data_IF_844856358533
#
_entry.id   IF_844856358533
#
_cell.length_a   1.000
_cell.length_b   1.000
_cell.length_c   1.000
_cell.angle_alpha   90.00
_cell.angle_beta   90.00
_cell.angle_gamma   90.00
#
_symmetry.space_group_name_H-M   'P 1'
#
loop_
_entity.id
_entity.type
_entity.pdbx_description
1 polymer ?
#
# COMPACT_ATOMS: atom_id res chain seq x y z
N UNK A 1 14.64 4.10 -8.96
CA UNK A 1 14.17 3.43 -7.53
C UNK A 1 13.10 3.61 -7.49
N UNK A 2 12.04 2.26 -8.18
CA UNK A 2 10.60 2.23 -8.52
C UNK A 2 9.66 2.38 -7.23
N UNK A 3 8.95 3.08 -6.83
CA UNK A 3 8.21 3.68 -5.52
C UNK A 3 7.17 2.80 -5.34
N UNK A 4 6.48 2.28 -4.29
CA UNK A 4 5.51 1.65 -4.11
C UNK A 4 3.82 1.84 -4.05
N UNK A 5 3.38 1.66 -4.83
CA UNK A 5 2.05 2.51 -4.95
C UNK A 5 1.00 1.89 -4.17
N UNK A 6 0.09 2.23 -4.02
CA UNK A 6 -1.09 2.48 -3.10
C UNK A 6 -2.32 2.44 -3.49
N UNK A 7 -3.30 1.57 -3.21
CA UNK A 7 -4.49 1.30 -3.59
C UNK A 7 -5.50 1.14 -2.37
N UNK A 8 -7.17 2.07 -2.75
CA UNK A 8 -7.83 0.98 -1.81
C UNK A 8 -9.05 0.89 -2.22
N UNK A 9 -9.60 -0.19 -1.15
CA UNK A 9 -10.43 -0.76 -1.04
C UNK A 9 -11.92 -0.61 -0.76
N UNK A 10 -12.94 -0.80 -1.62
CA UNK A 10 -14.28 -0.03 -1.01
C UNK A 10 -14.28 -0.76 0.78
N UNK A 11 -13.86 -2.01 0.76
CA UNK A 11 -14.12 -2.37 2.34
C UNK A 11 -13.02 -1.48 3.30
N UNK A 12 -12.10 -0.73 2.90
CA UNK A 12 -11.21 0.49 3.56
C UNK A 12 -10.37 -0.04 3.86
N UNK A 13 -10.10 -1.29 3.20
CA UNK A 13 -8.71 -1.92 3.27
C UNK A 13 -7.16 -0.76 2.11
N UNK A 14 -6.32 -0.30 2.87
CA UNK A 14 -5.01 0.02 2.00
C UNK A 14 -3.91 -0.96 1.47
N UNK A 15 -4.10 -1.33 0.05
CA UNK A 15 -3.36 -2.15 -0.62
C UNK A 15 -1.85 -1.38 -0.96
N UNK A 16 -0.79 -1.40 -0.26
CA UNK A 16 0.66 -1.07 -1.01
C UNK A 16 1.31 -2.25 -1.58
N UNK A 17 1.33 -2.01 -3.30
CA UNK A 17 2.24 -2.89 -3.90
C UNK A 17 3.47 -2.24 -4.48
N UNK A 18 4.39 -3.30 -4.65
CA UNK A 18 5.55 -3.14 -5.07
C UNK A 18 6.35 -4.47 -5.56
N UNK A 19 7.14 -3.98 -6.67
CA UNK A 19 7.70 -5.42 -7.70
C UNK A 19 8.79 -6.23 -6.56
N UNK A 20 9.66 -5.72 -5.92
CA UNK A 20 10.25 -6.31 -4.86
C UNK A 20 9.92 -5.58 -3.75
N UNK A 21 9.58 -7.28 -3.00
CA UNK A 21 9.45 -7.46 -1.34
C UNK A 21 10.41 -6.73 -0.49
N UNK A 22 11.34 -6.40 -0.67
CA UNK A 22 12.43 -5.58 0.15
C UNK A 22 11.86 -4.17 0.31
N UNK A 23 11.09 -4.04 -0.87
CA UNK A 23 10.70 -1.97 -0.90
C UNK A 23 9.69 -2.08 0.00
N UNK A 24 8.68 -2.77 0.38
CA UNK A 24 7.82 -2.84 1.35
C UNK A 24 8.41 -3.35 3.13
N UNK A 25 9.22 -3.19 3.27
CA UNK A 25 9.81 -3.36 4.24
C UNK A 25 10.42 -1.96 5.25
N UNK A 26 10.31 -1.04 4.45
CA UNK A 26 10.48 -0.08 5.41
C UNK A 26 9.20 0.25 5.73
N UNK A 27 7.59 0.35 4.51
CA UNK A 27 7.06 0.75 5.33
C UNK A 27 6.25 -0.30 6.35
N UNK A 28 6.65 -1.87 6.29
CA UNK A 28 6.45 -2.38 7.64
C UNK A 28 6.68 -1.94 9.04
N UNK A 29 8.07 -1.63 8.47
CA UNK A 29 9.21 -0.76 10.03
C UNK A 29 8.31 -0.43 10.87
N UNK A 30 7.92 0.78 9.62
CA UNK A 30 7.51 2.33 9.82
C UNK A 30 5.89 1.99 10.26
N UNK A 31 5.17 1.48 9.78
CA UNK A 31 3.84 0.53 10.53
C UNK A 31 3.60 0.15 11.60
N UNK A 32 4.97 -0.55 12.09
CA UNK A 32 5.40 -1.33 13.14
C UNK A 32 4.72 -2.91 12.94
N UNK A 33 4.53 -2.96 11.40
CA UNK A 33 3.13 -4.25 10.64
C UNK A 33 4.78 -5.31 10.53
N UNK A 34 4.18 -6.37 10.61
CA UNK A 34 5.14 -7.57 10.60
C UNK A 34 5.06 -8.03 9.05
N UNK A 35 6.79 -7.81 8.74
CA UNK A 35 6.77 -8.19 7.67
C UNK A 35 6.82 -9.75 6.77
N UNK A 36 5.85 -10.72 7.80
CA UNK A 36 5.04 -11.79 6.96
C UNK A 36 3.55 -11.09 6.89
N UNK A 37 3.59 -10.29 6.56
CA UNK A 37 1.87 -10.03 6.16
C UNK A 37 2.12 -9.56 4.67
N UNK A 38 3.57 -9.49 4.18
CA UNK A 38 3.48 -9.48 2.85
C UNK A 38 3.43 -10.63 1.99
N UNK A 39 2.51 -10.47 1.16
CA UNK A 39 2.05 -11.47 0.02
C UNK A 39 2.18 -11.13 -1.28
N UNK A 40 2.69 -12.03 -2.31
CA UNK A 40 2.79 -12.23 -3.69
C UNK A 40 1.36 -12.53 -4.01
N UNK A 41 1.08 -11.51 -4.68
CA UNK A 41 -0.01 -11.05 -5.98
C UNK A 41 0.40 -12.17 -7.45
N UNK A 42 -0.11 -13.70 -7.46
CA UNK A 42 -0.02 -13.63 -8.95
C UNK A 42 -0.74 -13.02 -10.05
N UNK A 43 -1.81 -12.75 -9.94
CA UNK A 43 -2.39 -11.67 -11.08
C UNK A 43 -2.11 -10.70 -11.06
N UNK A 44 -1.38 -9.81 -10.25
CA UNK A 44 -0.51 -8.39 -10.37
C UNK A 44 0.80 -8.44 -10.59
N UNK A 45 1.57 -10.15 -10.52
CA UNK A 45 2.90 -9.91 -10.24
C UNK A 45 3.77 -9.47 -9.36
N UNK A 46 3.19 -8.72 -8.34
CA UNK A 46 4.10 -8.24 -7.75
C UNK A 46 2.98 -8.86 -6.12
N UNK A 47 4.47 -8.12 -4.83
CA UNK A 47 4.35 -8.19 -3.81
C UNK A 47 3.23 -6.97 -2.96
N UNK A 48 2.10 -7.80 -2.50
CA UNK A 48 1.21 -6.94 -1.61
C UNK A 48 1.41 -7.02 0.00
N UNK A 49 1.44 -6.07 0.46
CA UNK A 49 1.05 -5.54 1.88
C UNK A 49 -0.24 -5.13 1.85
N UNK A 50 -1.33 -5.60 2.72
CA UNK A 50 -2.63 -5.15 3.05
C UNK A 50 -2.71 -4.83 4.80
N UNK A 51 -3.32 -3.34 4.70
CA UNK A 51 -3.01 -2.62 5.69
C UNK A 51 -4.85 -2.46 5.92
N UNK A 52 -5.22 -3.00 6.85
CA UNK A 52 -6.39 -2.98 7.70
C UNK A 52 -6.36 -2.10 8.52
N UNK A 53 -7.10 -0.91 8.68
CA UNK A 53 -7.25 0.52 10.05
C UNK A 53 -8.63 1.51 9.65
N UNK A 54 -8.91 1.32 10.46
CA UNK A 54 -9.96 2.62 10.55
C UNK A 54 -9.76 3.73 10.29
N UNK A 55 -8.43 4.20 10.42
CA UNK A 55 -8.17 5.70 9.78
C UNK A 55 -7.42 5.07 8.73
N UNK A 56 -8.03 5.53 7.39
CA UNK A 56 -7.65 5.48 6.18
C UNK A 56 -6.72 6.35 5.90
N UNK A 57 -7.43 7.94 6.06
CA UNK A 57 -6.53 9.09 6.05
C UNK A 57 -5.26 9.20 6.27
N UNK A 58 -5.45 8.76 7.65
CA UNK A 58 -3.83 8.26 8.30
C UNK A 58 -2.72 7.69 7.44
N UNK A 59 -2.52 6.62 7.56
CA UNK A 59 -2.01 5.37 6.97
C UNK A 59 -1.72 6.05 5.26
N UNK A 60 -3.04 6.85 4.85
CA UNK A 60 -2.78 7.48 3.35
C UNK A 60 -1.73 8.65 3.44
N UNK A 61 -1.92 9.00 4.02
CA UNK A 61 -0.98 10.69 4.78
C UNK A 61 0.57 10.22 5.31
N UNK A 62 0.40 9.37 6.03
CA UNK A 62 1.68 8.63 6.55
C UNK A 62 2.88 8.04 5.39
N UNK A 63 2.06 7.45 4.58
CA UNK A 63 2.85 6.86 3.05
C UNK A 63 3.10 7.78 2.58
N UNK A 64 2.01 8.81 1.77
CA UNK A 64 2.58 10.12 1.00
C UNK A 64 3.54 10.79 1.19
N UNK A 65 3.71 11.35 2.63
CA UNK A 65 4.89 12.14 3.29
C UNK A 65 5.86 10.70 3.91
N UNK A 66 6.11 9.74 3.90
CA UNK A 66 6.99 9.19 3.96
C UNK A 66 7.54 8.35 2.59
N UNK A 67 6.60 8.35 1.68
CA UNK A 67 6.86 7.64 -0.08
C UNK A 67 7.05 8.96 -0.61
N UNK A 68 8.19 9.72 -1.01
CA UNK A 68 8.49 10.15 -2.35
C UNK A 68 8.37 10.16 -3.16
N UNK A 69 6.71 10.42 -4.03
CA UNK A 69 6.32 10.53 -4.93
C UNK A 69 5.94 9.42 -5.93
N UNK A 70 4.62 9.23 -6.70
CA UNK A 70 4.44 8.34 -7.43
C UNK A 70 2.69 8.21 -7.27
N UNK A 71 1.82 9.36 -8.32
CA UNK A 71 0.80 9.48 -8.88
C UNK A 71 0.13 8.10 -8.78
N UNK A 72 -0.76 8.08 -7.51
CA UNK A 72 -2.28 7.16 -8.98
C UNK A 72 -3.33 7.80 -7.73
N UNK A 73 -4.09 8.91 -7.60
CA UNK A 73 -5.47 9.66 -7.34
C UNK A 73 -5.82 9.37 -8.29
N UNK A 74 -6.29 8.27 -8.98
CA UNK A 74 -7.60 8.11 -10.11
C UNK A 74 -7.96 6.56 -10.31
N UNK A 75 -8.83 6.03 -10.08
CA UNK A 75 -9.54 4.84 -10.35
C UNK A 75 -9.98 3.78 -8.87
N UNK A 76 -10.47 4.82 -8.21
CA UNK A 76 -11.91 3.96 -6.99
C UNK A 76 -12.60 5.30 -6.83
N UNK A 77 -13.16 6.04 -6.67
CA UNK A 77 -14.57 6.29 -7.14
C UNK A 77 -15.51 5.89 -8.37
N UNK A 78 -16.19 5.20 -7.83
CA UNK A 78 -17.40 4.09 -8.26
C UNK A 78 -18.32 4.17 -7.61
N UNK A 79 -19.04 5.30 -7.31
CA UNK A 79 -20.29 5.23 -6.56
C UNK A 79 -21.27 4.96 -7.50
N UNK A 80 -22.31 3.81 -7.14
CA UNK A 80 -23.05 3.14 -7.82
C UNK A 80 -23.00 1.45 -8.01
#
# INVERSE_FOLDING_TARGET
MMTPSVLTDTTGAAHIIAVRRHHLFNICDQLKLERRLIRWSYDLRCYVLVVRTENKRAVLRFLKINGKGGDLLAHATGDV
#
